data_IF_387285065924
#
_entry.id   IF_387285065924
#
_cell.length_a   1.000
_cell.length_b   1.000
_cell.length_c   1.000
_cell.angle_alpha   90.00
_cell.angle_beta   90.00
_cell.angle_gamma   90.00
#
_symmetry.space_group_name_H-M   'P 1'
#
loop_
_entity.id
_entity.type
_entity.pdbx_description
1 polymer ?
#
# COMPACT_ATOMS: atom_id res chain seq x y z
N UNK A 1 14.77 20.23 11.35
CA UNK A 1 14.05 20.65 10.20
C UNK A 1 12.77 21.27 10.31
N UNK A 2 12.00 22.67 9.47
CA UNK A 2 10.56 23.31 10.10
C UNK A 2 9.70 22.55 9.28
N UNK A 3 9.00 22.02 10.17
CA UNK A 3 7.47 21.51 9.86
C UNK A 3 6.21 22.33 9.08
N UNK A 4 6.04 23.29 9.83
CA UNK A 4 4.83 24.57 9.91
C UNK A 4 5.20 25.20 8.58
N UNK A 5 6.30 25.63 8.22
CA UNK A 5 6.66 26.48 6.84
C UNK A 5 5.98 25.84 5.71
N UNK A 6 6.21 24.76 5.09
CA UNK A 6 5.88 23.53 4.30
C UNK A 6 4.44 23.53 4.58
N UNK A 7 3.65 23.87 5.45
CA UNK A 7 2.32 23.39 5.90
C UNK A 7 1.64 24.61 4.94
N UNK A 8 2.04 26.04 5.79
CA UNK A 8 1.39 27.42 5.03
C UNK A 8 1.89 27.28 3.51
N UNK A 9 2.71 27.06 2.69
CA UNK A 9 2.83 27.21 1.64
C UNK A 9 2.04 25.76 0.64
N UNK A 10 1.65 24.67 0.90
CA UNK A 10 1.10 23.56 0.36
C UNK A 10 -0.43 24.01 -0.02
N UNK A 11 -1.14 24.44 1.67
CA UNK A 11 -2.56 24.67 1.38
C UNK A 11 -2.70 25.90 0.27
N UNK A 12 -2.32 26.62 -0.20
CA UNK A 12 -2.09 28.19 -1.23
C UNK A 12 -2.15 27.22 -2.36
N UNK A 13 -1.45 26.60 -2.53
CA UNK A 13 -0.86 25.42 -3.56
C UNK A 13 -2.32 25.09 -4.12
N UNK A 14 -2.80 24.09 -3.51
CA UNK A 14 -3.91 23.05 -3.67
C UNK A 14 -5.04 24.19 -3.47
N UNK A 15 -5.52 25.29 -3.11
CA UNK A 15 -6.62 26.10 -3.50
C UNK A 15 -6.36 26.61 -5.06
N UNK A 16 -5.19 27.32 -5.23
CA UNK A 16 -5.19 27.70 -6.13
C UNK A 16 -5.00 26.67 -7.95
N UNK A 17 -4.54 25.52 -7.38
CA UNK A 17 -4.39 24.00 -8.39
C UNK A 17 -5.83 23.93 -8.86
N UNK A 18 -6.20 23.67 -7.68
CA UNK A 18 -8.04 22.90 -7.58
C UNK A 18 -9.11 23.73 -7.95
N UNK A 19 -8.75 24.85 -7.51
CA UNK A 19 -10.69 25.88 -7.48
C UNK A 19 -10.29 27.11 -7.72
N UNK A 20 -9.00 28.11 -8.86
CA UNK A 20 -9.19 29.25 -9.40
C UNK A 20 -8.99 28.65 -11.01
N UNK A 21 -9.16 27.45 -11.30
CA UNK A 21 -9.22 27.38 -12.85
C UNK A 21 -9.76 26.03 -12.63
N UNK A 22 -11.00 25.91 -12.38
CA UNK A 22 -11.60 24.37 -12.13
C UNK A 22 -11.92 23.72 -13.45
N UNK A 23 -11.46 22.71 -14.29
CA UNK A 23 -11.98 21.83 -15.36
C UNK A 23 -12.26 20.84 -14.73
N UNK A 24 -13.40 20.51 -15.01
CA UNK A 24 -13.80 18.45 -14.92
C UNK A 24 -12.91 17.72 -15.30
N UNK A 25 -12.62 17.70 -16.26
CA UNK A 25 -11.22 17.46 -17.18
C UNK A 25 -10.30 16.94 -16.47
N UNK A 26 -9.61 17.84 -15.55
CA UNK A 26 -8.64 18.14 -15.14
C UNK A 26 -8.91 17.59 -13.66
N UNK A 27 -9.87 17.53 -12.72
CA UNK A 27 -10.19 17.02 -11.66
C UNK A 27 -10.15 15.50 -12.00
N UNK A 28 -10.45 15.03 -12.92
CA UNK A 28 -11.25 13.33 -13.03
C UNK A 28 -9.73 12.71 -13.35
N UNK A 29 -8.82 13.35 -14.12
CA UNK A 29 -7.50 12.95 -14.57
C UNK A 29 -6.32 13.38 -12.97
N UNK A 30 -6.66 13.98 -12.49
CA UNK A 30 -5.72 14.09 -11.26
C UNK A 30 -6.28 12.74 -10.19
N UNK A 31 -7.79 12.76 -10.28
CA UNK A 31 -8.44 11.76 -9.38
C UNK A 31 -7.77 10.21 -9.82
N UNK A 32 -8.08 9.93 -11.21
CA UNK A 32 -7.30 8.94 -11.82
C UNK A 32 -5.52 8.68 -11.27
N UNK A 33 -5.22 9.61 -11.57
CA UNK A 33 -3.64 9.31 -10.90
C UNK A 33 -3.49 9.30 -9.39
N UNK A 34 -4.20 10.30 -9.18
CA UNK A 34 -4.16 9.66 -7.59
C UNK A 34 -4.71 8.10 -6.87
N UNK A 35 -5.41 7.92 -7.68
CA UNK A 35 -6.08 6.93 -7.34
C UNK A 35 -4.89 5.54 -7.97
N UNK A 36 -4.66 5.71 -8.84
CA UNK A 36 -3.72 5.15 -9.89
C UNK A 36 -2.07 5.07 -8.72
N UNK A 37 -1.67 6.06 -7.57
CA UNK A 37 -0.78 6.37 -7.03
C UNK A 37 -1.06 5.58 -5.57
N UNK A 38 -2.02 5.69 -5.43
CA UNK A 38 -2.78 4.57 -3.94
C UNK A 38 -3.47 3.72 -4.38
N UNK A 39 -3.77 2.94 -5.47
CA UNK A 39 -3.83 1.41 -5.59
C UNK A 39 -2.71 0.61 -4.62
N UNK A 40 -1.40 1.18 -4.87
CA UNK A 40 -0.10 0.34 -3.69
C UNK A 40 -0.53 0.49 -2.73
N UNK A 41 -1.42 0.91 -1.72
CA UNK A 41 -1.08 0.89 -0.34
C UNK A 41 -2.97 0.25 0.35
N UNK A 42 -3.88 0.36 -0.61
CA UNK A 42 -5.21 -0.20 -0.32
C UNK A 42 -5.60 1.46 0.01
N UNK A 43 -7.03 1.78 0.00
CA UNK A 43 -7.29 3.08 0.27
C UNK A 43 -7.51 3.50 1.30
N UNK A 44 -6.83 2.91 2.69
CA UNK A 44 -7.14 3.15 3.90
C UNK A 44 -5.59 4.59 4.45
N UNK A 45 -6.25 5.39 4.65
CA UNK A 45 -5.23 6.70 4.70
C UNK A 45 -3.67 5.74 5.43
N UNK A 46 -2.99 6.18 4.91
CA UNK A 46 -1.31 5.97 5.39
C UNK A 46 -1.16 5.35 6.17
N UNK A 47 -1.39 4.57 7.19
CA UNK A 47 -1.08 3.63 7.50
C UNK A 47 -1.40 2.19 7.81
N UNK A 48 -1.26 2.06 6.32
CA UNK A 48 -0.84 0.48 6.00
C UNK A 48 -0.31 0.11 5.46
N UNK A 49 0.52 -0.46 5.10
CA UNK A 49 1.62 -1.28 4.93
C UNK A 49 1.71 -1.65 3.45
N UNK A 50 2.34 -1.69 2.54
CA UNK A 50 2.41 -1.85 1.15
C UNK A 50 1.58 -3.50 0.56
N UNK A 51 1.02 -4.22 1.55
CA UNK A 51 0.54 -5.77 1.50
C UNK A 51 -0.92 -5.82 1.97
N UNK A 52 -1.10 -4.50 1.85
CA UNK A 52 -3.18 -4.49 1.98
C UNK A 52 -3.55 -5.39 1.08
N UNK A 53 -3.75 -5.77 0.46
CA UNK A 53 -4.13 -6.98 -0.74
C UNK A 53 -4.48 -7.89 0.29
N UNK A 54 -3.81 -8.17 1.33
CA UNK A 54 -4.35 -9.95 2.57
C UNK A 54 -5.50 -8.95 2.81
N UNK A 55 -5.89 -7.84 3.56
CA UNK A 55 -7.18 -7.33 4.55
C UNK A 55 -8.73 -7.32 3.03
N UNK A 56 -7.75 -7.38 1.90
CA UNK A 56 -9.00 -7.07 0.39
C UNK A 56 -9.17 -8.47 0.43
N UNK A 57 -8.13 -10.00 0.85
CA UNK A 57 -8.42 -11.20 0.28
C UNK A 57 -8.99 -11.92 1.46
N UNK A 58 -8.61 -11.53 2.88
CA UNK A 58 -8.97 -12.10 3.76
C UNK A 58 -10.44 -11.68 4.24
N UNK A 59 -11.08 -10.64 3.98
CA UNK A 59 -12.15 -9.95 4.17
C UNK A 59 -13.29 -10.76 2.99
N UNK A 60 -12.79 -11.07 1.72
CA UNK A 60 -13.95 -12.58 1.27
C UNK A 60 -13.90 -13.72 2.25
N UNK A 61 -12.76 -13.85 3.34
CA UNK A 61 -13.13 -14.91 4.41
C UNK A 61 -13.73 -14.78 5.59
N UNK A 62 -14.55 -13.37 5.61
CA UNK A 62 -14.90 -12.88 7.32
C UNK A 62 -16.48 -12.47 6.61
N UNK A 63 -17.00 -13.18 5.99
CA UNK A 63 -18.47 -13.14 5.73
C UNK A 63 -19.25 -14.47 6.34
N UNK A 64 -18.57 -14.35 7.55
CA UNK A 64 -19.67 -14.97 8.64
C UNK A 64 -20.63 -14.19 9.04
N UNK A 65 -21.52 -14.35 8.36
CA UNK A 65 -23.07 -14.39 7.92
C UNK A 65 -23.62 -13.74 10.00
N UNK A 66 -23.55 -12.36 10.12
CA UNK A 66 -23.83 -12.09 11.84
C UNK A 66 -25.14 -11.92 11.43
N UNK A 67 -26.19 -12.32 10.87
CA UNK A 67 -27.55 -11.99 10.47
C UNK A 67 -28.12 -12.67 12.00
N UNK A 68 -28.31 -11.50 13.34
CA UNK A 68 -28.86 -11.10 14.43
C UNK A 68 -29.76 -10.37 14.74
N UNK A 69 -30.54 -9.97 13.75
CA UNK A 69 -31.92 -8.83 13.96
C UNK A 69 -32.34 -8.92 12.57
N UNK A 70 -33.20 -9.95 12.06
CA UNK A 70 -34.53 -9.80 11.48
C UNK A 70 -35.19 -11.65 12.11
N UNK A 71 -35.86 -11.92 12.97
CA UNK A 71 -36.60 -12.39 13.32
C UNK A 71 -38.08 -12.05 13.14
N UNK A 72 -38.51 -11.67 12.15
CA UNK A 72 -39.98 -12.02 11.83
C UNK A 72 -40.45 -12.43 11.13
N UNK A 73 -41.14 -13.34 11.72
CA UNK A 73 -42.37 -14.28 11.52
C UNK A 73 -42.48 -15.10 10.00
N UNK A 74 -41.71 -15.55 9.20
CA UNK A 74 -42.01 -16.97 8.27
C UNK A 74 -42.92 -18.00 8.78
N UNK A 75 -44.10 -18.33 8.01
CA UNK A 75 -44.86 -18.80 9.26
C UNK A 75 -44.85 -20.46 9.46
N UNK A 76 -44.81 -20.91 11.00
CA UNK A 76 -44.77 -22.42 10.85
C UNK A 76 -46.15 -22.94 11.03
N UNK A 77 -46.57 -22.87 9.12
CA UNK A 77 -47.50 -23.35 8.78
C UNK A 77 -47.11 -25.06 7.95
N UNK A 78 -45.98 -24.38 7.94
CA UNK A 78 -45.23 -26.03 6.94
C UNK A 78 -45.14 -27.08 7.57
N UNK A 79 -45.68 -27.13 9.09
CA UNK A 79 -44.90 -28.47 10.07
C UNK A 79 -46.14 -29.15 10.26
N UNK A 80 -47.57 -28.86 9.69
CA UNK A 80 -48.93 -29.57 10.12
C UNK A 80 -49.40 -30.06 8.75
N UNK A 81 -48.70 -30.57 8.08
CA UNK A 81 -48.94 -31.47 6.68
C UNK A 81 -48.49 -33.03 6.64
N UNK A 82 -48.95 -34.13 7.22
CA UNK A 82 -48.40 -35.17 7.11
C UNK A 82 -48.59 -35.78 5.68
N UNK A 83 -47.56 -35.70 4.50
CA UNK A 83 -47.29 -36.49 3.55
C UNK A 83 -47.15 -38.31 3.46
N UNK A 84 -48.45 -38.51 3.19
CA UNK A 84 -47.50 -40.18 3.07
C UNK A 84 -46.87 -40.21 1.86
N UNK A 85 -45.69 -40.93 1.89
CA UNK A 85 -44.37 -41.37 0.32
C UNK A 85 -43.47 -40.48 0.93
N UNK A 86 -42.39 -41.38 1.62
CA UNK A 86 -41.13 -41.46 1.92
C UNK A 86 -40.48 -41.63 0.60
N UNK A 87 -40.52 -40.63 -0.17
CA UNK A 87 -39.30 -40.09 -1.13
C UNK A 87 -37.82 -40.01 -0.29
N UNK A 88 -37.26 -40.71 -0.51
CA UNK A 88 -35.91 -40.57 -0.21
C UNK A 88 -35.25 -39.21 -0.95
N UNK A 89 -35.13 -37.92 0.05
CA UNK A 89 -34.41 -36.64 -0.65
C UNK A 89 -32.98 -37.72 -0.81
N UNK A 90 -32.56 -36.92 -1.97
CA UNK A 90 -31.38 -37.95 -2.31
C UNK A 90 -30.04 -37.35 -2.02
N UNK A 91 -29.84 -37.96 -0.86
CA UNK A 91 -28.47 -37.57 0.07
C UNK A 91 -27.04 -36.95 -0.86
N UNK A 92 -27.38 -35.58 -1.17
CA UNK A 92 -26.18 -35.06 -2.10
C UNK A 92 -25.07 -35.34 -1.56
N UNK A 93 -24.68 -36.16 -0.10
CA UNK A 93 -23.44 -36.49 0.39
C UNK A 93 -23.35 -37.59 -0.33
N UNK A 94 -24.11 -38.54 -0.86
CA UNK A 94 -23.93 -40.06 -1.46
C UNK A 94 -23.48 -39.64 -3.44
N UNK A 95 -24.46 -38.89 -3.73
CA UNK A 95 -24.27 -38.22 -5.03
C UNK A 95 -22.89 -37.65 -5.15
N UNK A 96 -21.67 -37.18 -3.41
CA UNK A 96 -20.38 -36.86 -3.95
C UNK A 96 -19.52 -37.96 -3.88
N UNK A 97 -20.10 -39.46 -4.14
CA UNK A 97 -18.88 -40.40 -3.96
C UNK A 97 -17.89 -39.99 -5.01
N UNK A 98 -16.18 -39.68 -3.51
CA UNK A 98 -15.06 -39.64 -4.17
C UNK A 98 -14.31 -39.00 -3.20
N UNK A 99 -14.22 -39.16 -2.06
CA UNK A 99 -13.59 -38.14 -1.04
C UNK A 99 -12.01 -37.98 -1.52
N UNK A 100 -11.61 -38.17 -2.01
CA UNK A 100 -10.13 -37.86 -2.59
C UNK A 100 -10.01 -37.15 -4.18
N UNK A 101 -11.18 -37.34 -4.89
CA UNK A 101 -10.95 -36.69 -6.26
C UNK A 101 -11.59 -34.96 -5.87
N UNK A 102 -12.42 -34.72 -5.33
CA UNK A 102 -13.17 -33.08 -4.59
C UNK A 102 -12.39 -32.18 -4.03
N UNK A 103 -11.49 -33.06 -3.18
CA UNK A 103 -10.02 -32.49 -2.30
C UNK A 103 -9.14 -32.36 -3.61
N UNK A 104 -8.64 -32.77 -4.53
CA UNK A 104 -7.68 -32.20 -5.61
C UNK A 104 -8.29 -30.96 -6.41
N UNK A 105 -9.51 -31.46 -7.00
CA UNK A 105 -10.09 -30.06 -7.74
C UNK A 105 -10.46 -29.09 -7.05
N UNK A 106 -10.81 -28.73 -5.74
CA UNK A 106 -10.99 -27.75 -4.98
C UNK A 106 -9.28 -26.91 -4.70
N UNK A 107 -8.63 -28.02 -4.74
CA UNK A 107 -6.92 -27.28 -4.61
C UNK A 107 -6.30 -26.86 -5.76
N UNK A 108 -6.67 -27.63 -7.04
CA UNK A 108 -6.47 -26.98 -7.63
C UNK A 108 -7.22 -25.41 -8.22
N UNK A 109 -8.30 -25.60 -7.97
CA UNK A 109 -9.06 -24.02 -7.92
C UNK A 109 -8.60 -23.03 -6.90
N UNK A 110 -8.12 -23.24 -5.62
CA UNK A 110 -7.46 -22.35 -4.87
C UNK A 110 -6.20 -22.03 -5.28
N UNK A 111 -5.33 -22.74 -5.74
CA UNK A 111 -4.07 -22.95 -6.25
C UNK A 111 -4.12 -21.63 -7.26
N UNK A 112 -5.03 -21.94 -8.68
CA UNK A 112 -5.46 -21.21 -9.79
C UNK A 112 -5.75 -19.79 -8.92
N UNK A 113 -6.47 -19.40 -8.57
CA UNK A 113 -7.36 -18.47 -7.57
C UNK A 113 -5.81 -17.77 -7.06
N UNK A 114 -5.43 -18.70 -6.06
CA UNK A 114 -3.76 -17.39 -5.57
C UNK A 114 -2.89 -17.50 -6.27
N UNK A 115 -2.62 -17.74 -7.50
CA UNK A 115 -1.83 -17.47 -8.76
C UNK A 115 -2.03 -16.59 -9.68
N UNK A 116 -3.81 -16.43 -9.96
CA UNK A 116 -4.55 -15.20 -10.46
C UNK A 116 -4.26 -14.13 -9.64
N UNK A 117 -4.33 -14.25 -8.31
CA UNK A 117 -4.52 -13.20 -7.50
C UNK A 117 -3.50 -12.33 -7.19
N UNK A 118 -1.72 -13.58 -6.91
CA UNK A 118 -0.73 -12.80 -6.88
C UNK A 118 -0.16 -12.05 -8.62
N UNK A 119 -0.40 -12.70 -9.47
CA UNK A 119 -0.34 -12.32 -10.86
C UNK A 119 -1.03 -10.75 -11.29
N UNK A 120 -2.30 -10.66 -10.18
CA UNK A 120 -3.16 -9.35 -10.54
C UNK A 120 -2.17 -8.36 -9.42
N UNK A 121 -1.81 -9.00 -7.98
CA UNK A 121 -1.14 -8.77 -7.34
C UNK A 121 0.12 -7.82 -7.96
N UNK A 122 0.79 -8.39 -8.38
CA UNK A 122 2.05 -7.85 -9.44
C UNK A 122 1.79 -6.50 -10.14
N UNK A 123 0.43 -6.85 -10.57
CA UNK A 123 0.21 -5.74 -12.11
C UNK A 123 0.01 -4.69 -11.50
N UNK A 124 -1.11 -4.70 -10.41
CA UNK A 124 -1.67 -3.38 -9.56
C UNK A 124 -0.20 -2.89 -8.53
N UNK A 125 0.74 -3.52 -8.04
CA UNK A 125 1.81 -3.20 -7.44
C UNK A 125 2.80 -2.41 -8.38
N UNK A 126 2.97 -2.91 -10.20
CA UNK A 126 3.71 -2.05 -10.83
C UNK A 126 2.78 -1.17 -11.75
N UNK A 127 1.82 -0.86 -11.48
CA UNK A 127 1.06 0.04 -11.93
C UNK A 127 0.97 1.02 -11.09
N UNK A 128 1.29 0.87 -10.10
CA UNK A 128 1.22 2.03 -8.42
C UNK A 128 2.55 2.51 -8.33
N UNK A 129 3.40 1.86 -8.90
CA UNK A 129 5.21 2.80 -9.13
C UNK A 129 4.68 3.93 -10.18
N UNK A 130 3.99 3.34 -11.28
CA UNK A 130 3.98 4.45 -12.35
C UNK A 130 3.28 5.57 -12.23
N UNK A 131 2.04 5.32 -11.27
CA UNK A 131 0.80 6.18 -10.58
C UNK A 131 1.71 7.66 -9.81
N UNK A 132 2.49 7.16 -9.59
CA UNK A 132 3.18 7.77 -8.34
C UNK A 132 3.85 9.21 -9.22
N UNK A 133 4.75 8.75 -10.14
CA UNK A 133 5.57 9.39 -10.97
C UNK A 133 4.75 10.41 -11.87
N UNK A 134 3.26 9.79 -12.23
CA UNK A 134 2.48 10.65 -13.08
C UNK A 134 1.67 11.41 -12.02
N UNK A 135 1.38 11.51 -11.26
CA UNK A 135 0.77 12.24 -10.19
C UNK A 135 1.81 13.40 -9.36
N UNK A 136 2.91 12.91 -9.54
CA UNK A 136 3.87 14.29 -8.96
C UNK A 136 4.41 15.32 -10.56
N UNK A 137 4.08 14.60 -11.65
CA UNK A 137 4.50 15.60 -12.35
C UNK A 137 3.23 16.39 -12.67
N UNK A 138 1.98 15.90 -12.79
CA UNK A 138 0.83 16.65 -13.12
C UNK A 138 0.34 17.82 -11.71
N UNK A 139 1.28 17.77 -10.73
CA UNK A 139 0.82 18.36 -9.80
C UNK A 139 1.44 19.61 -10.05
N UNK A 140 3.55 19.35 -9.87
CA UNK A 140 4.49 20.14 -10.07
C UNK A 140 4.05 21.17 -11.44
N UNK A 141 3.56 20.63 -12.41
CA UNK A 141 3.88 21.11 -14.02
C UNK A 141 1.98 22.17 -13.98
N UNK A 142 0.94 21.56 -13.01
CA UNK A 142 -0.01 21.63 -13.14
C UNK A 142 -0.80 21.42 -14.55
N UNK A 143 -0.78 19.76 -15.02
CA UNK A 143 -1.48 19.54 -16.40
C UNK A 143 -2.26 18.32 -15.72
N UNK A 144 -2.92 18.57 -17.07
CA UNK A 144 -3.61 17.22 -16.90
C UNK A 144 -3.05 16.07 -18.40
N UNK A 145 -1.68 16.03 -18.31
CA UNK A 145 -1.69 14.77 -18.94
C UNK A 145 -1.41 13.10 -18.15
N UNK A 146 -2.00 12.17 -19.12
CA UNK A 146 -2.21 11.06 -18.89
C UNK A 146 -0.89 10.09 -19.55
N UNK A 147 -0.79 10.41 -20.82
CA UNK A 147 -0.26 9.28 -22.22
C UNK A 147 1.13 9.70 -21.53
N UNK A 148 1.63 11.15 -21.67
CA UNK A 148 2.97 11.95 -21.74
C UNK A 148 4.03 11.40 -20.68
N UNK A 149 3.72 11.47 -19.13
CA UNK A 149 3.76 11.50 -18.15
C UNK A 149 4.54 9.80 -17.97
N UNK A 150 3.50 8.91 -18.69
CA UNK A 150 3.39 7.66 -18.40
C UNK A 150 4.66 6.88 -19.24
N UNK A 151 4.88 7.51 -20.55
CA UNK A 151 5.78 7.09 -21.46
C UNK A 151 7.40 7.09 -21.24
N UNK A 152 7.16 9.07 -20.38
CA UNK A 152 8.36 9.70 -19.64
C UNK A 152 8.76 8.79 -18.55
N UNK A 153 8.20 8.52 -17.90
CA UNK A 153 9.05 7.86 -16.49
C UNK A 153 8.43 5.95 -16.66
N UNK A 154 8.80 5.46 -17.80
CA UNK A 154 8.67 4.31 -17.78
C UNK A 154 9.70 3.44 -17.29
N UNK A 155 11.15 4.03 -17.19
CA UNK A 155 12.26 3.44 -16.80
C UNK A 155 12.39 3.66 -15.71
N UNK A 156 12.32 5.01 -15.17
CA UNK A 156 11.58 5.22 -13.44
C UNK A 156 11.03 4.25 -12.40
N UNK A 157 9.68 4.22 -13.18
CA UNK A 157 8.56 3.16 -12.33
C UNK A 157 9.21 1.88 -12.65
N UNK A 158 9.83 0.93 -13.69
CA UNK A 158 10.51 -0.24 -14.07
C UNK A 158 11.15 -0.70 -12.66
N UNK A 159 12.34 0.46 -12.30
CA UNK A 159 13.55 0.74 -11.27
C UNK A 159 12.68 0.51 -10.08
N UNK A 160 12.02 0.84 -9.99
CA UNK A 160 11.05 1.01 -8.12
C UNK A 160 10.26 0.12 -8.22
N UNK A 161 9.48 -0.73 -8.85
CA UNK A 161 9.05 -1.76 -9.02
C UNK A 161 10.00 -2.93 -8.40
N UNK A 162 11.47 -2.74 -8.50
CA UNK A 162 12.05 -3.83 -8.29
C UNK A 162 12.38 -3.83 -6.26
N UNK A 163 12.38 -2.54 -5.79
CA UNK A 163 13.03 -2.76 -4.34
C UNK A 163 11.81 -3.10 -3.88
N UNK A 164 10.34 -2.81 -4.17
CA UNK A 164 9.37 -2.78 -3.62
C UNK A 164 9.04 -4.77 -3.74
N UNK A 165 8.97 -5.24 -4.88
CA UNK A 165 9.03 -6.90 -4.96
C UNK A 165 10.00 -7.83 -4.50
N UNK A 166 11.28 -6.92 -4.18
CA UNK A 166 12.15 -7.75 -3.06
C UNK A 166 12.04 -7.89 -1.97
N UNK A 167 12.05 -6.31 -1.52
CA UNK A 167 12.34 -6.10 0.23
C UNK A 167 10.53 -6.29 0.59
N UNK A 168 9.50 -5.75 -0.15
CA UNK A 168 7.94 -6.29 0.42
C UNK A 168 7.93 -7.90 0.33
N UNK A 169 8.21 -8.51 -0.87
CA UNK A 169 7.84 -9.51 -1.40
C UNK A 169 8.89 -10.56 -0.49
N UNK A 170 10.04 -10.43 -0.20
CA UNK A 170 10.66 -10.77 0.82
C UNK A 170 10.08 -10.94 2.34
N UNK A 171 9.70 -9.58 2.38
CA UNK A 171 9.27 -9.48 3.56
C UNK A 171 7.73 -10.38 4.38
N UNK A 172 6.77 -10.45 3.33
CA UNK A 172 6.02 -11.15 3.21
C UNK A 172 6.20 -12.99 2.88
N UNK A 173 6.89 -13.69 2.16
CA UNK A 173 7.89 -14.89 2.62
C UNK A 173 8.46 -15.04 4.21
N UNK A 174 9.26 -14.00 4.58
CA UNK A 174 9.17 -13.85 5.95
C UNK A 174 8.19 -14.24 6.69
N UNK A 175 7.43 -13.49 6.87
CA UNK A 175 5.93 -13.69 7.85
C UNK A 175 5.45 -14.45 7.43
N UNK A 176 5.25 -15.75 6.44
CA UNK A 176 4.76 -16.46 6.42
C UNK A 176 5.26 -17.93 7.06
N UNK A 177 7.26 -17.78 6.62
CA UNK A 177 7.39 -18.83 6.90
C UNK A 177 7.86 -18.72 8.82
N UNK A 178 7.67 -17.78 9.15
CA UNK A 178 7.47 -17.47 10.87
C UNK A 178 6.38 -17.66 11.26
N UNK A 179 5.35 -17.89 10.76
CA UNK A 179 4.09 -18.28 10.91
C UNK A 179 3.64 -19.84 10.88
N UNK A 180 4.24 -20.53 9.26
CA UNK A 180 4.55 -21.92 9.29
C UNK A 180 5.26 -23.00 10.35
N UNK A 181 6.36 -22.02 11.12
CA UNK A 181 6.81 -22.26 11.84
C UNK A 181 6.85 -22.44 13.20
N UNK A 182 6.12 -21.42 13.29
CA UNK A 182 4.79 -21.46 15.19
C UNK A 182 4.18 -22.43 15.04
N UNK A 183 2.69 -22.82 13.75
CA UNK A 183 2.01 -23.79 13.73
C UNK A 183 2.70 -25.52 13.73
N UNK A 184 3.52 -25.18 12.57
CA UNK A 184 4.47 -26.91 12.33
C UNK A 184 5.05 -26.99 14.24
N UNK A 185 5.50 -25.96 15.15
CA UNK A 185 5.90 -26.72 16.45
C UNK A 185 4.83 -26.84 17.47
N UNK A 186 3.36 -26.14 17.23
CA UNK A 186 2.44 -26.63 18.30
C UNK A 186 1.94 -28.21 17.96
N UNK A 187 1.84 -28.56 16.31
CA UNK A 187 1.89 -29.99 16.62
C UNK A 187 2.73 -30.90 17.20
N UNK A 188 3.77 -30.64 17.64
CA UNK A 188 5.03 -31.55 18.20
C UNK A 188 4.36 -32.06 19.72
N UNK A 189 3.57 -33.30 19.42
CA UNK A 189 3.69 -33.65 20.67
C UNK A 189 4.75 -33.95 21.56
N UNK A 190 5.08 -34.22 22.79
CA UNK A 190 5.66 -34.88 23.79
C UNK A 190 7.08 -33.97 24.50
N UNK A 191 6.99 -32.85 24.00
CA UNK A 191 8.25 -32.34 24.52
C UNK A 191 8.23 -31.79 26.15
N UNK A 192 9.71 -32.28 27.13
CA UNK A 192 9.66 -32.00 28.04
C UNK A 192 9.33 -30.69 28.73
N UNK A 193 8.45 -30.30 30.16
CA UNK A 193 7.55 -29.27 30.21
C UNK A 193 9.34 -28.38 30.40
N UNK A 194 9.96 -28.55 30.64
CA UNK A 194 11.59 -27.79 30.63
C UNK A 194 12.05 -27.12 29.58
N UNK A 195 12.15 -27.68 28.29
CA UNK A 195 12.64 -27.92 26.72
C UNK A 195 11.26 -26.63 26.17
N UNK A 196 10.27 -27.07 26.37
CA UNK A 196 8.92 -26.34 25.61
C UNK A 196 9.04 -24.91 26.21
N UNK A 197 9.22 -24.69 27.36
CA UNK A 197 9.77 -23.18 27.63
C UNK A 197 11.07 -22.33 26.86
N UNK A 198 11.45 -23.14 26.59
CA UNK A 198 13.25 -22.25 25.83
C UNK A 198 12.74 -22.32 24.71
N UNK A 199 11.58 -23.31 24.15
CA UNK A 199 11.22 -22.89 22.76
C UNK A 199 10.33 -21.88 22.61
N UNK A 200 9.55 -21.56 23.14
CA UNK A 200 8.73 -20.49 23.06
C UNK A 200 9.44 -19.34 23.46
N UNK A 201 10.79 -18.53 23.93
CA UNK A 201 11.09 -17.80 24.07
C UNK A 201 11.90 -18.06 22.62
N UNK A 202 12.38 -18.44 22.33
CA UNK A 202 13.20 -18.40 21.22
C UNK A 202 12.27 -18.28 19.88
N UNK A 203 11.09 -18.69 19.77
CA UNK A 203 10.17 -18.27 18.96
C UNK A 203 9.26 -16.65 19.06
N UNK A 204 9.56 -16.82 20.50
CA UNK A 204 8.73 -14.97 20.63
C UNK A 204 10.09 -14.38 20.02
N UNK A 205 11.54 -14.71 20.40
CA UNK A 205 12.56 -13.56 19.79
C UNK A 205 12.70 -13.49 18.65
N UNK A 206 12.27 -14.99 17.68
CA UNK A 206 12.32 -15.03 16.38
C UNK A 206 11.20 -14.20 15.56
N UNK A 207 10.05 -13.68 16.37
CA UNK A 207 8.43 -13.19 15.70
C UNK A 207 9.34 -11.91 16.15
N UNK A 208 10.23 -11.51 17.28
CA UNK A 208 10.12 -9.34 17.36
C UNK A 208 11.30 -9.39 16.45
N UNK A 209 12.16 -10.49 16.45
CA UNK A 209 13.02 -9.79 15.11
C UNK A 209 12.38 -10.02 13.43
N UNK A 210 11.69 -10.65 13.44
CA UNK A 210 10.82 -10.99 11.85
C UNK A 210 9.65 -9.15 12.31
N UNK A 211 9.50 -9.21 12.88
CA UNK A 211 8.61 -8.08 13.21
C UNK A 211 9.31 -6.57 13.24
N UNK A 212 10.58 -6.55 13.78
CA UNK A 212 11.65 -5.50 13.33
C UNK A 212 11.85 -5.38 12.19
N UNK A 213 12.16 -6.33 11.69
CA UNK A 213 12.81 -6.39 10.01
C UNK A 213 11.36 -6.34 9.08
N UNK A 214 10.69 -6.28 9.48
CA UNK A 214 8.67 -5.86 8.80
C UNK A 214 8.95 -4.11 8.77
N UNK A 215 9.10 -3.98 10.03
CA UNK A 215 9.06 -2.51 9.93
C UNK A 215 9.92 -1.43 9.53
N UNK A 216 11.35 -2.60 9.89
CA UNK A 216 12.21 -2.09 9.34
C UNK A 216 12.43 -1.51 7.48
N UNK A 217 12.07 -2.81 7.25
CA UNK A 217 11.33 -2.84 5.77
C UNK A 217 10.39 -1.79 5.21
N UNK A 218 9.75 -1.59 6.03
CA UNK A 218 8.11 -0.70 5.85
C UNK A 218 8.74 0.79 5.72
N UNK A 219 9.54 1.04 6.67
CA UNK A 219 9.67 2.25 6.45
C UNK A 219 10.91 2.74 5.68
N UNK A 220 11.74 1.75 5.30
CA UNK A 220 12.46 2.15 4.14
C UNK A 220 12.04 2.19 2.78
N UNK A 221 10.95 1.49 2.56
CA UNK A 221 9.90 1.16 1.03
C UNK A 221 8.96 2.27 1.44
N UNK A 222 8.85 2.81 2.36
CA UNK A 222 8.22 4.26 2.42
C UNK A 222 8.96 5.42 2.27
N UNK A 223 10.00 5.60 2.63
CA UNK A 223 11.35 6.51 2.48
C UNK A 223 11.59 6.65 0.90
N UNK A 224 11.85 5.06 0.10
CA UNK A 224 12.07 5.42 -1.04
C UNK A 224 10.95 5.75 -2.07
N UNK A 225 10.18 5.48 -1.34
CA UNK A 225 8.42 5.64 -2.13
C UNK A 225 8.55 7.56 -2.36
N UNK A 226 8.41 8.11 -0.92
CA UNK A 226 8.02 9.91 -1.06
C UNK A 226 9.22 10.19 -1.47
N UNK A 227 10.52 9.94 -0.96
CA UNK A 227 12.04 10.70 -0.88
C UNK A 227 12.72 10.34 -2.08
N UNK A 228 12.10 9.25 -2.50
CA UNK A 228 13.63 8.27 -3.79
C UNK A 228 12.67 8.71 -5.15
N UNK A 229 11.03 8.82 -4.99
CA UNK A 229 10.16 9.57 -6.31
C UNK A 229 11.08 10.82 -6.59
N UNK A 230 11.30 11.53 -5.63
CA UNK A 230 11.53 13.05 -5.61
C UNK A 230 12.67 13.32 -6.28
N UNK A 231 14.16 12.24 -5.83
CA UNK A 231 15.27 12.22 -5.97
C UNK A 231 15.28 11.57 -7.37
N UNK A 232 14.50 10.50 -7.89
CA UNK A 232 14.57 9.78 -9.03
C UNK A 232 14.03 11.02 -10.26
N UNK A 233 13.23 11.79 -10.33
CA UNK A 233 12.68 12.87 -10.70
C UNK A 233 13.64 13.67 -11.29
N UNK A 234 14.30 14.30 -10.04
CA UNK A 234 15.29 15.44 -10.16
C UNK A 234 16.69 14.69 -10.97
N UNK A 235 17.33 13.41 -10.47
CA UNK A 235 18.49 13.25 -11.17
C UNK A 235 18.14 11.87 -12.09
N UNK A 236 17.18 11.54 -12.23
CA UNK A 236 17.31 10.36 -13.71
C UNK A 236 17.80 9.19 -13.09
N UNK A 237 18.36 8.80 -11.66
CA UNK A 237 18.94 7.78 -11.05
C UNK A 237 18.35 6.56 -11.21
N UNK A 238 18.19 5.26 -10.79
CA UNK A 238 18.05 3.95 -10.60
C UNK A 238 17.20 3.94 -9.26
N UNK A 239 16.17 3.48 -8.73
CA UNK A 239 15.62 2.86 -7.28
C UNK A 239 16.99 2.88 -6.16
N UNK A 240 17.40 1.78 -7.12
CA UNK A 240 18.90 1.37 -5.86
C UNK A 240 19.44 2.48 -5.46
N UNK A 241 20.14 3.31 -6.58
CA UNK A 241 20.80 4.88 -6.25
C UNK A 241 20.15 5.46 -5.25
N UNK A 242 18.69 5.84 -5.49
CA UNK A 242 18.01 6.41 -4.67
C UNK A 242 18.26 5.57 -3.12
N UNK A 243 17.94 4.37 -3.11
CA UNK A 243 18.15 3.86 -1.93
C UNK A 243 19.27 3.81 -1.75
N UNK A 244 20.68 3.60 -1.74
CA UNK A 244 21.47 3.68 -1.43
C UNK A 244 21.87 5.19 -0.55
N UNK A 245 21.26 6.41 -1.22
CA UNK A 245 21.34 7.48 -1.18
C UNK A 245 20.60 8.13 0.09
N UNK A 246 19.32 7.42 0.20
CA UNK A 246 18.46 7.34 1.36
C UNK A 246 19.14 6.59 2.91
N UNK A 247 19.62 5.14 2.20
CA UNK A 247 20.59 4.82 3.18
C UNK A 247 21.55 6.05 4.61
N UNK A 248 22.23 6.62 2.78
CA UNK A 248 23.27 7.70 3.69
C UNK A 248 22.42 8.37 4.48
N UNK A 249 21.48 8.71 3.61
CA UNK A 249 20.66 10.25 4.19
C UNK A 249 20.10 9.89 5.94
N UNK A 250 19.91 8.45 6.20
CA UNK A 250 19.54 8.16 7.62
C UNK A 250 20.28 7.88 8.40
N UNK A 251 21.95 7.99 7.68
CA UNK A 251 23.13 7.47 8.39
C UNK A 251 23.70 9.40 9.29
N UNK A 252 23.30 9.86 8.20
CA UNK A 252 24.26 11.31 8.08
C UNK A 252 23.60 12.43 8.78
N UNK A 253 21.99 12.20 8.52
CA UNK A 253 21.36 13.20 9.50
C UNK A 253 19.80 12.10 10.04
N UNK A 254 20.08 11.47 11.61
CA UNK A 254 18.71 10.63 11.54
C UNK A 254 17.89 11.89 12.24
N UNK A 255 18.46 12.28 12.75
CA UNK A 255 17.34 13.66 13.55
C UNK A 255 15.89 13.93 12.65
N UNK A 256 16.61 14.63 11.61
CA UNK A 256 15.45 15.13 10.33
C UNK A 256 15.10 14.27 9.81
N UNK A 257 15.44 12.98 9.72
CA UNK A 257 14.81 12.17 8.65
C UNK A 257 13.57 11.35 9.65
N UNK A 258 13.91 10.92 11.19
CA UNK A 258 13.04 10.97 12.29
C UNK A 258 11.70 11.65 12.12
N UNK A 259 11.96 13.12 12.50
CA UNK A 259 11.17 14.37 12.05
C UNK A 259 10.55 13.88 10.93
N UNK A 260 10.74 14.16 9.79
CA UNK A 260 9.84 13.05 8.36
C UNK A 260 9.30 11.92 8.45
N UNK A 261 9.62 11.39 9.37
CA UNK A 261 8.89 10.06 9.46
C UNK A 261 7.09 10.23 10.92
N UNK A 262 7.84 11.12 11.64
CA UNK A 262 6.94 11.22 12.62
C UNK A 262 5.74 12.83 11.73
N UNK A 263 6.52 13.01 10.79
CA UNK A 263 5.59 14.19 10.72
C UNK A 263 4.42 13.48 9.12
N UNK A 264 4.88 12.85 8.13
CA UNK A 264 4.36 11.67 7.35
C UNK A 264 3.12 11.12 8.00
N UNK A 265 3.51 10.75 9.40
CA UNK A 265 2.55 9.70 10.34
C UNK A 265 1.70 10.24 10.96
N UNK A 266 1.45 11.20 11.58
CA UNK A 266 0.85 12.36 12.00
C UNK A 266 -0.04 13.12 10.69
N UNK A 267 0.03 13.20 10.03
CA UNK A 267 -0.44 13.82 8.33
C UNK A 267 -1.38 12.76 7.77
N UNK A 268 -0.83 11.83 8.46
CA UNK A 268 -1.18 10.35 7.89
C UNK A 268 -2.56 10.15 8.75
N UNK A 269 -2.27 9.79 9.82
CA UNK A 269 -3.20 9.89 10.83
C UNK A 269 -4.44 10.93 10.99
N UNK A 270 -4.05 12.11 10.86
CA UNK A 270 -5.44 13.04 10.26
C UNK A 270 -5.98 13.04 8.97
N UNK A 271 -5.46 12.84 7.94
CA UNK A 271 -5.89 12.30 7.02
C UNK A 271 -6.75 10.96 7.17
N UNK A 272 -6.12 10.36 7.28
CA UNK A 272 -7.38 9.33 8.02
C UNK A 272 -8.34 9.18 8.78
N UNK A 273 -8.39 9.79 9.79
CA UNK A 273 -9.24 10.58 11.19
C UNK A 273 -10.36 11.01 10.25
N UNK A 274 -9.88 12.12 8.75
CA UNK A 274 -10.89 12.62 7.97
C UNK A 274 -11.74 11.59 7.11
N UNK A 275 -11.13 11.41 6.69
CA UNK A 275 -11.59 10.12 5.61
C UNK A 275 -12.60 8.58 6.39
N UNK A 276 -12.20 8.71 7.28
CA UNK A 276 -13.38 8.37 8.49
C UNK A 276 -14.72 8.42 8.56
N UNK A 277 -14.12 9.72 9.00
CA UNK A 277 -15.65 10.99 9.02
C UNK A 277 -16.30 11.18 8.05
N UNK A 278 -15.29 11.48 6.92
CA UNK A 278 -16.33 11.59 5.64
C UNK A 278 -17.14 10.36 5.62
N UNK A 279 -16.42 8.99 5.54
CA UNK A 279 -16.97 7.45 5.35
C UNK A 279 -18.53 7.21 5.89
N UNK A 280 -18.23 7.93 7.41
CA UNK A 280 -19.53 7.59 8.09
C UNK A 280 -20.36 9.09 7.97
N UNK A 281 -20.52 9.74 7.10
CA UNK A 281 -20.74 10.85 6.99
C UNK A 281 -21.66 11.00 5.75
N UNK A 282 -21.25 10.01 4.58
CA UNK A 282 -21.59 9.86 3.30
C UNK A 282 -22.17 8.16 3.36
N UNK A 283 -22.60 7.55 4.62
CA UNK A 283 -23.22 6.03 4.51
C UNK A 283 -22.69 5.06 3.62
N UNK A 284 -21.08 4.85 3.36
CA UNK A 284 -20.56 4.22 2.31
C UNK A 284 -20.58 4.25 1.07
N UNK A 285 -21.19 5.57 0.53
CA UNK A 285 -21.02 6.21 -0.62
C UNK A 285 -19.18 6.26 -0.58
N UNK A 286 -18.85 6.79 0.53
CA UNK A 286 -17.71 7.89 0.16
C UNK A 286 -16.32 6.12 0.39
N UNK A 287 -16.51 5.18 0.05
CA UNK A 287 -16.18 4.26 0.78
C UNK A 287 -15.51 3.70 -1.01
N UNK A 288 -16.48 3.66 -2.16
CA UNK A 288 -16.48 3.54 -3.39
C UNK A 288 -14.46 3.27 -4.02
N UNK A 289 -14.04 2.89 -4.44
CA UNK A 289 -12.40 3.29 -4.17
C UNK A 289 -12.16 4.26 -5.37
N UNK A 290 -12.48 4.48 -6.03
CA UNK A 290 -12.77 5.80 -7.28
C UNK A 290 -13.24 7.00 -6.69
N UNK A 291 -14.54 7.24 -6.31
CA UNK A 291 -15.06 7.79 -5.83
C UNK A 291 -14.58 8.49 -4.30
N UNK A 292 -13.99 8.17 -3.56
CA UNK A 292 -13.00 8.23 -2.15
C UNK A 292 -11.78 8.94 -2.90
N UNK A 293 -11.26 8.47 -4.32
CA UNK A 293 -9.73 9.03 -4.62
C UNK A 293 -10.27 10.72 -5.14
N UNK A 294 -11.40 11.02 -6.18
CA UNK A 294 -11.79 11.91 -6.12
C UNK A 294 -12.26 12.76 -5.33
N UNK A 295 -12.88 12.28 -4.09
CA UNK A 295 -13.11 13.21 -3.23
C UNK A 295 -12.13 13.64 -2.46
N UNK A 296 -10.95 13.16 -2.53
CA UNK A 296 -9.63 13.07 -1.35
C UNK A 296 -8.58 13.68 -1.92
N UNK A 297 -8.92 14.18 -3.53
CA UNK A 297 -7.96 15.18 -4.35
C UNK A 297 -7.54 16.06 -3.89
N UNK A 298 -7.63 16.91 -2.91
CA UNK A 298 -7.21 17.91 -2.32
C UNK A 298 -6.10 17.86 -1.63
N UNK A 299 -6.66 16.18 -0.87
CA UNK A 299 -5.71 15.96 0.22
C UNK A 299 -4.41 15.26 -0.49
N UNK A 300 -4.80 14.45 -1.24
CA UNK A 300 -3.70 14.04 -2.61
C UNK A 300 -2.62 14.89 -2.96
N UNK A 301 -2.82 16.08 -3.74
CA UNK A 301 -1.92 17.50 -4.14
C UNK A 301 -1.35 18.25 -2.66
N UNK A 302 -2.35 18.12 -1.35
CA UNK A 302 -1.78 18.69 -0.67
C UNK A 302 -0.35 17.89 -0.43
N UNK A 303 -0.04 16.40 0.17
CA UNK A 303 0.25 15.63 0.26
C UNK A 303 1.58 15.76 -0.58
N UNK A 304 1.55 16.19 -1.98
CA UNK A 304 2.95 15.77 -2.79
C UNK A 304 3.23 16.91 -2.82
N UNK A 305 2.75 18.35 -2.26
CA UNK A 305 3.37 19.74 -2.26
C UNK A 305 3.95 19.22 -1.08
N UNK A 306 3.33 19.43 0.16
CA UNK A 306 3.54 18.93 1.14
C UNK A 306 5.39 18.73 1.21
N UNK A 307 5.00 17.14 0.64
CA UNK A 307 6.21 16.19 0.69
C UNK A 307 7.34 16.93 0.03
N UNK A 308 6.83 17.60 -1.29
CA UNK A 308 8.26 18.37 -2.18
C UNK A 308 8.44 19.63 -1.39
N UNK A 309 7.98 19.60 -0.81
CA UNK A 309 8.44 20.96 0.44
C UNK A 309 9.56 20.63 1.59
N UNK A 310 9.25 19.74 2.23
CA UNK A 310 9.70 18.95 3.25
C UNK A 310 11.24 18.19 2.70
N UNK A 311 10.93 17.91 1.34
CA UNK A 311 11.98 17.03 0.84
C UNK A 311 13.08 17.94 -0.01
N UNK A 312 13.26 19.23 0.04
CA UNK A 312 13.52 20.21 -0.17
C UNK A 312 14.48 20.60 0.76
N UNK A 313 14.00 20.42 2.16
CA UNK A 313 14.66 20.65 3.22
C UNK A 313 16.31 19.99 3.50
N UNK A 314 16.06 18.40 2.71
CA UNK A 314 16.96 17.77 3.28
C UNK A 314 18.20 18.40 2.67
N UNK A 315 18.19 18.51 1.41
CA UNK A 315 19.84 19.30 0.80
C UNK A 315 19.40 19.86 -1.02
N UNK A 316 19.91 20.46 -1.11
CA UNK A 316 19.72 21.02 -2.96
C UNK A 316 19.95 19.79 -3.96
N UNK A 317 19.86 18.87 -3.52
CA UNK A 317 20.57 18.06 -4.93
C UNK A 317 19.13 17.01 -4.81
N UNK A 318 17.54 17.56 -3.39
CA UNK A 318 16.42 16.99 -3.28
C UNK A 318 15.44 18.11 -3.94
N UNK A 319 15.87 19.33 -4.19
CA UNK A 319 14.49 20.28 -4.06
C UNK A 319 14.44 20.36 -6.14
N UNK A 320 13.33 20.24 -6.10
CA UNK A 320 12.95 19.84 -7.21
C UNK A 320 12.38 21.37 -7.74
N UNK A 321 12.21 22.32 -6.99
CA UNK A 321 11.56 23.86 -7.29
C UNK A 321 12.87 24.43 -7.99
N UNK A 322 14.23 23.77 -8.20
CA UNK A 322 15.09 24.62 -8.22
C UNK A 322 15.15 24.27 -10.19
N UNK A 323 15.04 25.29 -10.89
CA UNK A 323 14.71 25.20 -12.56
C UNK A 323 16.34 24.55 -12.63
N UNK A 324 16.66 23.50 -13.24
CA UNK A 324 18.10 23.59 -13.25
C UNK A 324 19.39 23.85 -13.03
N UNK A 325 20.21 22.89 -12.28
CA UNK A 325 21.74 22.81 -12.23
C UNK A 325 22.02 21.45 -12.47
N UNK A 326 22.06 20.87 -13.56
CA UNK A 326 22.86 19.44 -13.50
C UNK A 326 24.58 19.22 -12.98
N UNK A 327 24.45 18.77 -11.72
CA UNK A 327 25.84 18.69 -11.03
C UNK A 327 26.83 17.79 -12.10
N UNK A 328 27.45 18.49 -13.16
CA UNK A 328 28.30 18.43 -13.87
C UNK A 328 29.82 18.11 -12.54
N UNK A 329 30.24 17.44 -12.27
CA UNK A 329 31.63 17.37 -11.47
C UNK A 329 32.60 18.41 -12.52
N UNK A 330 32.71 18.93 -11.89
CA UNK A 330 33.75 20.66 -12.45
C UNK A 330 35.06 19.46 -12.30
N UNK A 331 35.75 19.09 -13.49
CA UNK A 331 37.21 18.75 -13.57
C UNK A 331 38.52 19.85 -12.81
N UNK A 332 39.18 19.72 -11.65
CA UNK A 332 40.22 19.94 -11.56
C UNK A 332 40.93 21.07 -12.66
N UNK A 333 41.36 22.75 -11.98
CA UNK A 333 41.40 23.82 -13.11
C UNK A 333 43.30 23.26 -13.78
N UNK A 334 43.41 22.19 -13.89
CA UNK A 334 44.88 21.93 -14.48
C UNK A 334 44.87 21.15 -15.43
N UNK A 335 44.06 21.00 -16.41
CA UNK A 335 43.95 20.57 -17.65
C UNK A 335 44.12 21.87 -19.08
N UNK A 336 44.31 22.84 -18.67
CA UNK A 336 44.95 24.25 -19.62
C UNK A 336 46.51 24.31 -19.75
N UNK A 337 47.41 23.91 -19.95
CA UNK A 337 48.58 23.91 -20.13
C UNK A 337 49.09 22.44 -20.78
#
# INVERSE_FOLDING_TARGET
MKLLEPLSVAWLAVSKQLFDNFRFGKWFALGFSAWLANILIGNTGNCSFPFDIVNTLLKINTRSDSTSALTTHWPQFLAAAPVPGQATTPDFSQLLGGSSSMIVVFLIIIVAALVVGLGIGLVILWVGCRGQFMLLDNVLHNRDAVVRPWKEFRKHGNSLFLPFLLLGGGNFILIFAVVIAVVAFFEVPGLESSVQMWVWIVVGLVCLLSFALVVLAAILLMLVREVGSIWMYRNGGTAWDAMRRIMALSMDRPMDVFLYIVARLVLGFVFWMIIVMVGIATCCIGYLPYINTVLTLPVSVFRVVYNVELVAQFGPEFDVRIPETPVVPVPPPDAAI
#
